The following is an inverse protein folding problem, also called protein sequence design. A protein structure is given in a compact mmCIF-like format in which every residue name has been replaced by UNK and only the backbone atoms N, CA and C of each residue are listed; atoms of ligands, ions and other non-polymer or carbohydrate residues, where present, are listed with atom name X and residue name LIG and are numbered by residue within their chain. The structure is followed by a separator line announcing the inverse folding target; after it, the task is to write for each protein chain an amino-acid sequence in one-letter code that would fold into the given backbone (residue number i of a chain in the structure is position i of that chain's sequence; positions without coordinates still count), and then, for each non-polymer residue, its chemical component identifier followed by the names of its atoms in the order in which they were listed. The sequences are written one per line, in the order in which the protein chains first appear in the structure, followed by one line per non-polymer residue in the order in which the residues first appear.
data_IF_476724723537
#
_entry.id   IF_476724723537
#
_cell.length_a   1.000
_cell.length_b   1.000
_cell.length_c   1.000
_cell.angle_alpha   90.00
_cell.angle_beta   90.00
_cell.angle_gamma   90.00
#
_symmetry.space_group_name_H-M   'P 1'
#
loop_
_entity.id
_entity.type
_entity.pdbx_description
1 polymer ?
#
# COMPACT_ATOMS: atom_id res chain seq x y z
N UNK A 1 -5.25 -23.21 -10.90
CA UNK A 1 -4.22 -23.54 -11.48
C UNK A 1 -3.35 -22.82 -12.07
N UNK A 2 -4.76 -22.22 -13.04
CA UNK A 2 -4.25 -21.28 -14.41
C UNK A 2 -4.67 -19.85 -14.00
N UNK A 3 -5.19 -19.61 -12.99
CA UNK A 3 -5.21 -18.24 -12.90
C UNK A 3 -4.64 -17.68 -11.50
N UNK A 4 -3.87 -18.79 -11.09
CA UNK A 4 -2.48 -18.41 -9.64
C UNK A 4 -1.50 -18.11 -10.39
N UNK A 5 -1.18 -19.21 -11.60
CA UNK A 5 0.21 -18.56 -12.61
C UNK A 5 -0.03 -17.68 -13.20
N UNK A 6 -1.01 -17.29 -14.17
CA UNK A 6 -0.82 -15.83 -14.63
C UNK A 6 -0.75 -14.96 -13.65
N UNK A 7 -1.59 -14.77 -12.50
CA UNK A 7 -1.25 -13.51 -11.49
C UNK A 7 0.21 -13.63 -11.17
N UNK A 8 1.38 -15.10 -10.98
CA UNK A 8 2.07 -15.21 -10.72
C UNK A 8 3.23 -14.66 -11.79
N UNK A 9 2.71 -14.69 -13.05
CA UNK A 9 3.57 -13.87 -14.23
C UNK A 9 3.28 -12.88 -14.67
N UNK A 10 2.28 -12.08 -14.10
CA UNK A 10 2.06 -10.39 -14.25
C UNK A 10 2.93 -10.34 -13.08
N UNK A 11 3.35 -10.56 -11.72
CA UNK A 11 3.56 -10.26 -10.88
C UNK A 11 5.05 -9.95 -11.30
N UNK A 12 5.63 -10.96 -11.60
CA UNK A 12 6.62 -10.97 -12.30
C UNK A 12 7.65 -9.76 -13.36
N UNK A 13 6.38 -9.62 -14.05
CA UNK A 13 6.36 -8.50 -15.04
C UNK A 13 6.83 -6.95 -14.76
N UNK A 14 5.52 -7.42 -13.72
CA UNK A 14 5.29 -5.82 -12.64
C UNK A 14 6.92 -5.81 -12.36
N UNK A 15 7.18 -6.23 -11.24
CA UNK A 15 8.50 -6.17 -10.83
C UNK A 15 9.95 -6.31 -11.24
N UNK A 16 9.99 -6.98 -12.42
CA UNK A 16 11.16 -6.81 -13.61
C UNK A 16 10.78 -5.36 -14.66
N UNK A 17 9.63 -4.55 -14.49
CA UNK A 17 9.54 -3.69 -15.35
C UNK A 17 9.68 -1.95 -14.07
N UNK A 18 9.95 -2.30 -13.09
CA UNK A 18 9.95 -1.49 -11.40
C UNK A 18 8.81 -1.34 -11.15
N UNK A 19 7.17 -1.75 -11.01
CA UNK A 19 6.20 -0.94 -11.08
C UNK A 19 6.13 -1.29 -9.21
N UNK A 20 5.36 -0.18 -9.42
CA UNK A 20 5.41 -0.15 -7.47
C UNK A 20 4.45 -1.22 -6.94
N UNK A 21 4.84 -2.07 -6.24
CA UNK A 21 3.28 -2.78 -5.86
C UNK A 21 2.67 -2.40 -4.88
N UNK A 22 1.15 -2.57 -4.63
CA UNK A 22 0.29 -2.61 -3.32
C UNK A 22 -0.23 -3.37 -2.50
N UNK A 23 0.04 -3.68 -1.22
CA UNK A 23 -0.72 -4.67 -0.61
C UNK A 23 -1.82 -3.82 0.33
N UNK A 24 -3.05 -4.07 0.20
CA UNK A 24 -4.09 -3.38 1.01
C UNK A 24 -4.84 -4.39 1.74
N UNK A 25 -5.51 -3.95 3.10
CA UNK A 25 -5.68 -5.08 4.28
C UNK A 25 -6.61 -4.06 5.17
N UNK A 26 -6.89 -4.71 6.33
CA UNK A 26 -7.53 -4.47 7.31
C UNK A 26 -7.10 -4.65 8.55
N UNK A 27 -6.61 -6.05 8.42
CA UNK A 27 -5.68 -6.87 9.80
C UNK A 27 -4.47 -7.60 9.21
N UNK A 28 -3.46 -7.40 10.31
CA UNK A 28 -2.18 -8.34 9.91
C UNK A 28 -2.35 -9.73 10.43
N UNK A 29 -3.13 -10.02 9.54
CA UNK A 29 -2.83 -12.11 9.29
C UNK A 29 -1.77 -12.92 8.59
N UNK A 30 -1.28 -13.74 8.65
CA UNK A 30 -0.49 -14.89 7.87
C UNK A 30 -0.22 -14.63 6.40
N UNK A 31 -1.54 -14.73 6.09
CA UNK A 31 -1.96 -14.40 4.75
C UNK A 31 -0.83 -13.47 4.29
N UNK A 32 -1.24 -12.01 4.68
CA UNK A 32 -0.94 -10.58 4.80
C UNK A 32 1.17 -10.67 4.89
N UNK A 33 1.16 -11.33 6.03
CA UNK A 33 2.50 -11.74 6.39
C UNK A 33 3.25 -12.39 5.30
N UNK A 34 3.06 -13.56 4.63
CA UNK A 34 3.42 -14.39 3.83
C UNK A 34 3.45 -13.73 1.97
N UNK A 35 2.36 -13.05 1.74
CA UNK A 35 2.42 -12.10 0.62
C UNK A 35 3.34 -10.57 0.99
N UNK A 36 3.76 -10.32 1.76
CA UNK A 36 4.39 -8.91 1.62
C UNK A 36 5.84 -9.81 1.83
N UNK A 37 6.28 -10.89 2.68
CA UNK A 37 7.92 -11.65 2.66
C UNK A 37 8.01 -11.94 0.82
N UNK A 38 7.15 -13.04 0.46
CA UNK A 38 7.12 -13.08 -0.82
C UNK A 38 7.45 -11.80 -1.50
N UNK A 39 6.14 -10.88 -1.54
CA UNK A 39 7.46 -9.63 -2.66
C UNK A 39 8.39 -8.81 -2.47
N UNK A 40 8.71 -8.90 -1.13
CA UNK A 40 9.87 -8.38 -0.65
C UNK A 40 11.17 -9.35 -1.40
N UNK A 41 10.96 -10.59 -1.18
CA UNK A 41 12.21 -11.47 -1.56
C UNK A 41 12.14 -11.35 -2.96
N UNK A 42 11.19 -11.41 -4.02
CA UNK A 42 11.34 -11.30 -5.25
C UNK A 42 11.84 -9.43 -5.86
N UNK A 43 11.41 -8.65 -5.01
CA UNK A 43 12.21 -7.18 -5.13
C UNK A 43 13.63 -7.81 -5.09
N UNK A 44 14.15 -7.82 -3.81
CA UNK A 44 15.20 -8.10 -3.73
C UNK A 44 16.19 -8.84 -4.48
N UNK A 45 15.90 -9.85 -5.41
CA UNK A 45 16.18 -10.84 -5.55
C UNK A 45 16.23 -10.80 -7.01
N UNK A 46 15.27 -9.52 -7.43
CA UNK A 46 15.81 -9.00 -8.69
C UNK A 46 17.08 -8.23 -9.29
N UNK A 47 17.44 -7.43 -8.28
CA UNK A 47 18.73 -6.83 -7.83
C UNK A 47 19.70 -7.27 -7.67
N UNK A 48 20.10 -8.88 -7.51
CA UNK A 48 21.06 -9.43 -6.20
C UNK A 48 21.20 -9.06 -4.93
N UNK A 49 20.20 -8.93 -4.37
CA UNK A 49 20.24 -8.21 -2.64
C UNK A 49 19.51 -8.95 -1.92
N UNK A 50 18.99 -10.26 -1.97
CA UNK A 50 18.59 -11.36 -1.33
C UNK A 50 18.58 -11.56 0.15
N UNK A 51 19.95 -11.37 0.44
CA UNK A 51 20.52 -11.23 1.51
C UNK A 51 20.08 -10.06 2.87
N UNK A 52 19.28 -9.04 1.97
CA UNK A 52 18.89 -8.02 3.03
C UNK A 52 17.45 -8.16 3.34
N UNK A 53 16.64 -9.16 2.45
CA UNK A 53 15.42 -9.86 2.69
C UNK A 53 15.11 -10.11 4.13
N UNK A 54 15.47 -10.71 5.12
CA UNK A 54 15.05 -11.21 6.65
C UNK A 54 15.22 -9.91 7.44
N UNK A 55 16.27 -8.90 7.38
CA UNK A 55 16.17 -7.53 7.55
C UNK A 55 15.22 -6.67 7.76
N UNK A 56 15.28 -6.52 6.09
CA UNK A 56 14.42 -5.47 5.92
C UNK A 56 12.40 -6.21 6.11
N UNK A 57 12.32 -7.89 5.89
CA UNK A 57 11.06 -7.79 6.31
C UNK A 57 11.05 -8.29 7.98
N UNK A 58 12.07 -7.83 8.70
CA UNK A 58 11.83 -7.50 10.21
C UNK A 58 11.40 -6.63 10.30
N UNK A 59 11.88 -5.57 10.42
CA UNK A 59 11.71 -3.94 9.83
C UNK A 59 10.44 -3.25 9.57
N UNK A 60 10.02 -4.19 8.69
CA UNK A 60 8.60 -3.50 7.92
C UNK A 60 7.80 -4.25 8.64
N UNK A 61 7.57 -5.46 9.14
CA UNK A 61 6.91 -6.59 10.08
C UNK A 61 6.55 -5.28 11.52
N UNK A 62 7.56 -5.06 11.79
CA UNK A 62 7.72 -4.09 13.15
C UNK A 62 6.43 -2.65 12.70
N UNK A 63 7.08 -2.11 11.25
CA UNK A 63 6.16 -1.33 10.72
C UNK A 63 4.52 -1.40 10.63
N UNK A 64 4.43 -2.96 10.43
CA UNK A 64 3.10 -3.17 10.13
C UNK A 64 2.10 -3.38 11.84
N UNK A 65 2.79 -4.06 12.38
CA UNK A 65 2.42 -4.42 13.28
C UNK A 65 1.60 -2.43 14.81
N UNK A 66 3.27 -2.04 14.60
CA UNK A 66 2.75 -0.76 14.76
C UNK A 66 1.21 -0.13 14.19
N UNK A 67 1.33 -0.17 12.91
CA UNK A 67 0.22 0.62 12.16
C UNK A 67 -1.25 -0.29 12.25
N UNK A 68 -1.12 -1.42 12.44
CA UNK A 68 -2.36 -2.28 12.96
C UNK A 68 -2.97 -2.12 14.10
N UNK A 69 -1.66 -2.25 15.35
CA UNK A 69 -2.09 -1.77 16.85
C UNK A 69 -2.96 -0.40 16.57
N UNK A 70 -2.50 0.79 15.70
CA UNK A 70 -3.28 1.97 16.25
C UNK A 70 -4.14 1.73 15.46
N UNK A 71 -4.72 1.10 14.49
CA UNK A 71 -6.08 0.64 13.92
C UNK A 71 -6.64 0.19 14.95
N UNK A 72 -6.35 -1.21 15.70
CA UNK A 72 -6.92 -1.82 16.45
C UNK A 72 -7.46 -0.92 17.81
N UNK A 73 -6.68 0.09 18.06
CA UNK A 73 -6.79 0.83 19.20
C UNK A 73 -7.52 1.82 18.79
N UNK A 74 -7.73 2.69 17.96
CA UNK A 74 -8.93 3.47 17.52
C UNK A 74 -10.19 2.36 17.54
N UNK A 75 -10.72 1.27 16.99
CA UNK A 75 -11.86 0.68 17.04
C UNK A 75 -12.24 0.22 18.28
N UNK A 76 -11.17 -0.67 19.31
CA UNK A 76 -11.60 -0.50 20.87
C UNK A 76 -11.90 1.25 21.38
N UNK A 77 -11.32 2.35 21.58
CA UNK A 77 -12.23 2.99 21.81
C UNK A 77 -13.23 3.64 21.44
N UNK A 78 -13.30 3.37 20.03
CA UNK A 78 -14.73 3.62 19.54
C UNK A 78 -15.59 2.61 19.88
N UNK A 79 -15.22 1.38 20.50
CA UNK A 79 -16.33 0.20 20.72
C UNK A 79 -16.75 0.55 21.95
N UNK A 80 -15.93 1.17 22.97
CA UNK A 80 -16.19 1.67 24.41
C UNK A 80 -16.91 3.02 24.62
N UNK A 81 -17.29 3.85 23.22
CA UNK A 81 -17.84 5.14 23.38
C UNK A 81 -16.55 5.81 23.79
N UNK A 82 -15.41 5.95 24.25
CA UNK A 82 -14.22 6.73 25.16
C UNK A 82 -13.36 7.44 24.06
N UNK A 83 -12.75 8.68 23.99
CA UNK A 83 -11.84 9.53 23.70
C UNK A 83 -11.01 9.35 23.74
N UNK A 84 -9.71 8.77 23.33
CA UNK A 84 -8.93 7.85 23.46
C UNK A 84 -7.67 8.85 23.26
N UNK A 85 -7.97 10.32 22.86
CA UNK A 85 -6.81 11.54 22.48
C UNK A 85 -7.13 12.07 24.08
N UNK A 86 -7.66 11.73 25.25
CA UNK A 86 -7.46 12.28 26.49
C UNK A 86 -6.15 11.44 27.08
N UNK A 87 -5.72 11.97 28.12
CA UNK A 87 -4.62 10.88 28.32
C UNK A 87 -4.94 10.33 29.40
N UNK A 88 -5.53 10.72 30.77
CA UNK A 88 -6.40 10.13 31.71
C UNK A 88 -7.07 8.94 31.21
N UNK A 89 -8.15 9.04 30.24
CA UNK A 89 -8.88 8.24 30.27
C UNK A 89 -8.14 6.87 29.08
N UNK A 90 -7.16 7.24 28.39
CA UNK A 90 -5.84 6.47 27.87
C UNK A 90 -5.48 5.56 28.64
N UNK A 91 -4.66 6.29 29.51
CA UNK A 91 -3.86 5.19 30.65
C UNK A 91 -4.72 4.69 31.78
N UNK A 92 -6.19 5.03 31.71
CA UNK A 92 -7.20 4.01 32.79
C UNK A 92 -7.63 2.82 31.60
N UNK A 93 -7.13 3.22 30.25
CA UNK A 93 -8.13 1.94 29.49
C UNK A 93 -6.82 1.31 29.32
N UNK A 94 -5.42 1.26 29.52
CA UNK A 94 -4.53 0.74 28.42
C UNK A 94 -4.22 -0.73 28.92
N UNK A 95 -4.42 -1.24 30.13
CA UNK A 95 -4.65 -2.63 30.60
C UNK A 95 -5.72 -3.41 29.68
N UNK A 96 -6.82 -2.96 29.77
CA UNK A 96 -8.18 -3.79 28.92
C UNK A 96 -7.55 -3.93 27.34
N UNK A 97 -6.91 -2.12 27.00
CA UNK A 97 -6.76 -2.37 25.49
C UNK A 97 -5.63 -3.67 25.30
N UNK A 98 -4.84 -3.90 26.14
CA UNK A 98 -3.80 -5.11 26.27
C UNK A 98 -4.47 -6.60 26.29
N UNK A 99 -5.44 -6.86 27.26
CA UNK A 99 -6.13 -7.90 27.30
C UNK A 99 -6.78 -8.06 26.00
N UNK A 100 -7.76 -7.20 25.34
CA UNK A 100 -8.45 -7.03 23.92
C UNK A 100 -7.44 -7.60 22.90
N UNK A 101 -6.21 -7.03 22.55
CA UNK A 101 -5.34 -7.62 21.69
C UNK A 101 -5.15 -8.80 21.92
N UNK A 102 -4.78 -9.71 23.07
CA UNK A 102 -4.57 -11.05 23.35
C UNK A 102 -5.94 -11.58 23.19
N UNK A 103 -7.10 -11.11 23.19
CA UNK A 103 -8.40 -11.96 22.99
C UNK A 103 -9.29 -11.79 21.70
N UNK A 104 -8.39 -10.77 20.75
CA UNK A 104 -8.67 -10.44 19.60
C UNK A 104 -9.57 -11.28 18.25
N UNK A 105 -11.02 -11.43 18.26
CA UNK A 105 -11.16 -12.29 17.05
C UNK A 105 -11.34 -11.58 15.87
N UNK A 106 -9.79 -12.00 14.97
CA UNK A 106 -9.40 -11.28 13.64
C UNK A 106 -10.29 -11.46 12.62
N UNK A 107 -11.86 -12.16 12.91
CA UNK A 107 -12.85 -11.90 11.97
C UNK A 107 -13.39 -10.48 12.32
N UNK A 108 -13.99 -10.56 13.22
CA UNK A 108 -15.19 -9.92 14.04
C UNK A 108 -13.87 -8.22 13.68
N UNK A 109 -12.93 -8.28 14.08
CA UNK A 109 -12.01 -6.85 14.26
C UNK A 109 -11.95 -6.63 12.53
N UNK A 110 -11.49 -7.15 11.69
CA UNK A 110 -11.74 -7.01 10.16
C UNK A 110 -12.82 -6.74 9.70
N UNK A 111 -14.18 -7.03 10.26
CA UNK A 111 -15.23 -6.65 9.72
C UNK A 111 -15.70 -4.86 10.15
N UNK A 112 -15.64 -4.78 11.74
CA UNK A 112 -15.58 -3.34 12.02
C UNK A 112 -14.68 -2.37 11.77
N UNK A 113 -13.20 -2.72 11.31
CA UNK A 113 -12.18 -2.23 10.82
C UNK A 113 -12.47 -1.64 9.46
N UNK A 114 -12.91 -2.53 8.53
CA UNK A 114 -13.57 -2.42 7.69
C UNK A 114 -14.90 -1.21 7.54
N UNK A 115 -15.46 -1.23 7.95
CA UNK A 115 -16.80 -0.54 8.32
C UNK A 115 -16.55 0.68 8.25
N UNK A 116 -15.51 1.08 9.63
CA UNK A 116 -15.19 2.61 10.50
C UNK A 116 -14.30 2.90 8.92
N UNK A 117 -14.13 2.20 7.84
CA UNK A 117 -12.62 3.09 7.29
C UNK A 117 -11.45 2.86 7.19
N UNK A 118 -11.15 2.34 8.09
CA UNK A 118 -9.72 2.25 8.68
C UNK A 118 -8.75 1.40 7.86
N UNK A 119 -7.81 1.44 7.39
CA UNK A 119 -7.07 0.19 6.18
C UNK A 119 -5.37 0.67 7.18
N UNK A 120 -4.95 -0.72 6.69
CA UNK A 120 -3.47 -1.01 6.42
C UNK A 120 -3.12 -1.13 5.38
N UNK A 121 -2.37 -0.66 4.71
CA UNK A 121 -1.98 -0.04 3.51
C UNK A 121 -0.15 -0.62 3.28
N UNK A 122 0.58 -1.49 2.51
CA UNK A 122 2.29 -1.15 2.19
C UNK A 122 2.34 -1.26 0.57
N UNK A 123 2.90 0.05 0.30
CA UNK A 123 3.56 0.45 -0.94
C UNK A 123 5.36 0.00 -1.11
N UNK A 124 5.41 -1.05 -1.70
CA UNK A 124 6.57 -1.33 -2.18
C UNK A 124 7.22 -0.93 -3.60
N UNK A 125 8.15 0.28 -3.26
CA UNK A 125 8.70 1.01 -4.68
C UNK A 125 10.42 0.50 -4.69
N UNK A 126 10.38 -0.52 -5.91
CA UNK A 126 12.09 -0.14 -6.13
C UNK A 126 12.53 0.21 -7.45
N UNK A 127 14.02 -0.31 -7.59
CA UNK A 127 14.78 0.08 -9.16
C UNK A 127 15.77 -0.07 -8.99
N UNK A 128 16.93 0.25 -9.31
CA UNK A 128 18.32 -0.44 -9.85
C UNK A 128 19.08 0.29 -8.46
N UNK A 129 18.89 1.21 -8.20
CA UNK A 129 19.60 2.10 -7.05
C UNK A 129 18.92 1.89 -5.28
N UNK A 130 17.73 1.07 -5.32
CA UNK A 130 17.26 0.63 -4.34
C UNK A 130 15.84 0.47 -3.76
N UNK A 131 15.34 0.47 -2.78
CA UNK A 131 14.11 -0.35 -2.70
C UNK A 131 13.12 0.88 -1.19
N UNK A 132 12.28 0.91 -1.75
CA UNK A 132 11.36 1.91 -0.49
C UNK A 132 9.95 1.42 -0.14
N UNK A 133 9.86 0.74 0.77
CA UNK A 133 8.63 0.38 1.55
C UNK A 133 7.58 1.23 2.64
N UNK A 134 6.47 1.92 1.91
CA UNK A 134 5.73 2.73 3.03
C UNK A 134 4.77 1.48 3.23
N UNK A 135 4.35 1.87 4.90
CA UNK A 135 3.25 1.62 5.70
C UNK A 135 2.63 2.25 6.17
N UNK A 136 1.43 2.17 5.77
CA UNK A 136 0.11 3.50 6.00
C UNK A 136 -1.14 2.69 6.51
N UNK A 137 -1.22 3.69 7.75
CA UNK A 137 -2.95 3.71 8.13
C UNK A 137 -3.50 5.02 8.64
N UNK A 138 -4.63 5.25 8.80
CA UNK A 138 -5.71 6.30 8.81
C UNK A 138 -6.48 6.39 10.46
N UNK A 139 -6.10 5.87 10.59
CA UNK A 139 -6.28 5.89 12.39
C UNK A 139 -6.12 7.30 13.25
N UNK A 140 -6.98 7.83 13.83
CA UNK A 140 -6.74 8.92 14.50
C UNK A 140 -5.62 9.68 15.71
N UNK A 141 -4.56 10.47 14.81
CA UNK A 141 -3.34 10.95 15.99
C UNK A 141 -4.09 11.23 17.29
N UNK A 142 -3.05 10.53 17.97
CA UNK A 142 -2.95 10.49 19.77
C UNK A 142 -1.88 10.97 19.72
N UNK A 143 -1.52 12.74 19.71
CA UNK A 143 -0.82 13.66 20.41
C UNK A 143 0.31 13.52 21.28
N UNK A 144 0.22 13.06 22.41
CA UNK A 144 1.21 12.25 23.47
C UNK A 144 1.92 10.99 22.99
N UNK A 145 1.06 9.87 22.50
CA UNK A 145 1.96 8.76 21.51
C UNK A 145 2.56 9.45 20.74
N UNK A 146 2.71 10.23 19.73
CA UNK A 146 3.69 10.59 18.57
C UNK A 146 4.43 11.36 19.10
N UNK A 147 4.52 12.62 20.79
CA UNK A 147 5.72 12.74 21.31
C UNK A 147 6.67 11.91 21.76
N UNK A 148 5.67 10.55 22.26
CA UNK A 148 6.50 9.50 23.16
C UNK A 148 7.24 8.93 22.14
N UNK A 149 6.59 8.32 20.74
CA UNK A 149 7.56 7.74 19.76
C UNK A 149 8.38 8.24 19.36
N UNK A 150 8.74 10.15 19.23
CA UNK A 150 9.73 10.88 18.50
C UNK A 150 10.80 10.21 19.75
N UNK A 151 10.73 10.44 21.17
CA UNK A 151 11.47 10.59 22.38
C UNK A 151 12.22 9.27 22.32
N UNK A 152 11.19 8.24 21.90
CA UNK A 152 11.73 6.62 22.40
C UNK A 152 12.63 6.49 20.81
N UNK A 153 12.96 6.84 19.71
CA UNK A 153 12.63 6.29 18.51
C UNK A 153 14.59 7.32 18.42
N UNK A 154 14.29 8.79 18.94
CA UNK A 154 15.74 9.86 19.11
C UNK A 154 16.73 8.49 20.18
N UNK A 155 16.11 7.94 21.43
CA UNK A 155 16.78 7.54 22.36
C UNK A 155 17.20 6.19 21.31
N UNK A 156 16.74 5.16 20.67
CA UNK A 156 17.19 3.94 19.98
C UNK A 156 18.17 4.17 18.93
N UNK A 157 18.22 5.42 18.24
CA UNK A 157 19.10 5.96 17.57
C UNK A 157 19.98 5.96 17.61
N UNK A 158 20.41 6.45 19.64
CA UNK A 158 21.82 6.43 19.64
C UNK A 158 22.27 4.42 20.52
N UNK A 159 21.46 3.52 20.66
CA UNK A 159 21.80 2.49 21.16
C UNK A 159 22.41 1.83 20.53
N UNK A 160 23.62 1.63 20.86
CA UNK A 160 24.94 0.06 20.36
C UNK A 160 24.96 -1.13 19.88
N UNK A 161 23.95 -1.57 21.28
CA UNK A 161 23.61 -2.97 21.75
C UNK A 161 22.04 -2.71 22.48
N UNK A 162 21.86 -3.94 22.49
CA UNK A 162 20.47 -4.37 23.41
C UNK A 162 20.37 -3.78 24.64
N UNK A 163 21.53 -4.34 25.31
CA UNK A 163 22.24 -4.16 27.27
C UNK A 163 21.12 -2.08 26.92
N UNK A 164 21.92 -1.22 26.78
CA UNK A 164 21.54 0.07 26.55
C UNK A 164 19.74 0.34 26.59
N UNK A 165 19.13 -0.23 25.80
CA UNK A 165 17.89 -0.66 25.57
C UNK A 165 16.98 -0.67 27.12
N UNK A 166 17.36 -1.84 28.01
CA UNK A 166 16.91 -1.71 29.00
C UNK A 166 17.54 -0.92 30.01
N UNK A 167 18.71 -0.21 29.85
CA UNK A 167 19.25 0.88 30.63
C UNK A 167 18.23 1.91 30.62
N UNK A 168 17.87 2.27 29.53
CA UNK A 168 17.37 3.47 29.57
C UNK A 168 15.29 3.36 29.57
N UNK A 169 15.23 2.22 29.34
CA UNK A 169 13.59 1.50 29.71
C UNK A 169 13.69 0.07 30.77
N UNK A 170 13.92 0.50 31.99
CA UNK A 170 14.26 -0.42 33.07
C UNK A 170 12.49 -1.00 33.19
N UNK A 171 11.56 -0.37 33.22
CA UNK A 171 10.25 -0.44 33.33
C UNK A 171 9.20 -1.63 32.29
N UNK A 172 10.36 -1.78 31.03
CA UNK A 172 9.68 -2.06 29.61
C UNK A 172 11.09 -3.48 30.22
N UNK A 173 10.73 -4.25 31.21
CA UNK A 173 11.38 -5.23 31.42
C UNK A 173 11.33 -6.98 30.24
N UNK A 174 10.35 -6.58 30.85
CA UNK A 174 9.39 -7.52 29.43
C UNK A 174 9.86 -7.67 27.68
N UNK A 175 10.51 -6.42 27.64
CA UNK A 175 10.46 -6.05 26.21
C UNK A 175 9.81 -5.77 25.21
N UNK A 176 8.57 -5.65 25.94
CA UNK A 176 7.24 -5.52 25.02
C UNK A 176 7.08 -3.94 23.97
N UNK A 177 8.19 -3.55 24.34
CA UNK A 177 8.34 -1.88 23.33
C UNK A 177 9.54 -1.85 22.71
N UNK A 178 10.30 -3.19 22.99
CA UNK A 178 11.82 -3.01 21.57
C UNK A 178 11.65 -3.19 20.58
N UNK A 179 10.42 -3.31 19.52
CA UNK A 179 10.45 -3.79 18.26
C UNK A 179 11.45 -3.30 17.40
N UNK A 180 11.01 -1.67 17.69
CA UNK A 180 11.40 -0.28 17.01
C UNK A 180 13.18 0.02 17.03
N UNK A 181 13.30 -0.19 18.41
CA UNK A 181 15.01 -0.19 18.78
C UNK A 181 15.66 -1.32 17.91
N UNK A 182 14.99 -2.60 18.27
CA UNK A 182 16.10 -3.72 17.73
C UNK A 182 16.28 -3.27 15.99
N UNK A 183 14.84 -2.97 15.26
CA UNK A 183 14.60 -2.76 13.97
C UNK A 183 15.78 -1.85 13.36
N UNK A 184 16.09 -0.62 14.69
CA UNK A 184 17.64 0.20 14.22
C UNK A 184 18.84 -0.53 14.44
N UNK A 185 19.03 -1.63 15.51
CA UNK A 185 20.31 -2.02 15.64
C UNK A 185 20.52 -3.25 14.54
N UNK A 186 19.23 -4.16 14.47
CA UNK A 186 19.38 -4.96 13.07
C UNK A 186 19.94 -3.83 11.44
N UNK A 187 19.10 -2.88 11.18
CA UNK A 187 19.56 -1.73 9.94
C UNK A 187 20.90 -1.80 10.33
N UNK A 188 21.57 -1.26 11.35
CA UNK A 188 23.30 -1.28 11.34
C UNK A 188 24.03 -2.07 11.59
N UNK A 189 23.84 -3.18 12.17
CA UNK A 189 24.49 -4.57 12.02
C UNK A 189 24.61 -5.02 10.50
N UNK A 190 23.78 -4.63 9.47
CA UNK A 190 23.71 -4.97 8.33
C UNK A 190 24.29 -4.23 7.38
N UNK A 191 24.69 -2.88 8.23
CA UNK A 191 25.34 -1.68 6.98
C UNK A 191 24.33 -0.65 6.84
N UNK A 192 23.00 -1.19 7.15
CA UNK A 192 22.30 0.00 6.15
C UNK A 192 21.81 0.98 7.30
N UNK A 193 21.37 1.88 6.71
CA UNK A 193 21.64 3.34 7.45
C UNK A 193 20.08 3.46 8.20
N UNK A 194 20.37 3.34 9.77
CA UNK A 194 18.74 3.80 10.11
C UNK A 194 18.16 4.77 10.11
N UNK A 195 18.65 5.81 9.70
CA UNK A 195 17.78 7.07 9.13
C UNK A 195 16.82 7.38 8.19
N UNK A 196 16.97 6.42 7.49
CA UNK A 196 16.25 6.06 6.73
C UNK A 196 14.84 4.97 7.07
N UNK A 197 15.06 4.71 8.21
CA UNK A 197 14.01 3.93 8.77
C UNK A 197 12.70 5.32 9.13
N UNK A 198 11.34 5.76 8.37
CA UNK A 198 10.71 7.24 9.04
C UNK A 198 10.02 6.67 9.55
N UNK A 199 9.28 7.41 10.61
CA UNK A 199 8.20 7.29 10.83
C UNK A 199 6.99 9.20 11.01
N UNK A 200 6.36 9.10 10.44
CA UNK A 200 5.47 10.39 10.01
C UNK A 200 4.27 10.07 10.40
N UNK A 201 3.30 11.14 10.59
CA UNK A 201 1.86 11.65 10.58
C UNK A 201 1.26 12.67 9.61
N UNK A 202 0.67 12.27 8.90
CA UNK A 202 0.11 13.29 8.09
C UNK A 202 -1.71 13.61 8.56
N UNK A 203 -2.38 14.77 7.94
CA UNK A 203 -3.52 14.63 8.87
C UNK A 203 -4.66 13.68 8.31
N UNK A 204 -4.20 12.72 7.35
CA UNK A 204 -5.62 12.20 7.64
C UNK A 204 -5.02 10.34 7.13
N UNK A 205 -3.52 10.62 6.95
CA UNK A 205 -2.64 8.97 6.73
C UNK A 205 -1.24 9.03 7.66
N UNK A 206 -1.05 8.32 8.65
CA UNK A 206 0.10 7.98 9.08
C UNK A 206 1.06 6.85 8.20
N UNK A 207 2.11 7.57 7.95
CA UNK A 207 3.78 6.54 7.01
C UNK A 207 4.62 6.33 7.43
N UNK A 208 5.15 4.75 8.00
CA UNK A 208 6.30 4.44 8.34
C UNK A 208 6.86 4.65 6.69
N UNK A 209 7.91 4.62 6.24
CA UNK A 209 8.79 4.16 5.44
C UNK A 209 10.35 3.66 5.63
N UNK A 210 10.24 2.73 4.93
CA UNK A 210 11.96 2.27 4.99
C UNK A 210 12.65 2.53 3.90
N UNK A 211 13.59 3.18 3.85
CA UNK A 211 14.47 3.55 2.43
C UNK A 211 16.06 2.11 2.41
N UNK A 212 15.58 1.51 1.45
CA UNK A 212 16.78 0.66 1.31
C UNK A 212 18.37 1.14 0.31
N UNK A 213 19.12 1.16 0.14
CA UNK A 213 19.92 1.87 -0.30
C UNK A 213 20.32 0.25 -1.06
N UNK A 214 20.74 0.29 -2.13
CA UNK A 214 21.89 -0.67 -3.21
C UNK A 214 23.03 -0.26 -3.28
N UNK A 215 23.18 0.96 -3.66
CA UNK A 215 24.72 1.35 -3.63
C UNK A 215 24.61 3.05 -3.38
N UNK A 216 25.94 3.34 -3.74
CA UNK A 216 25.84 5.22 -3.23
C UNK A 216 25.13 5.61 -4.28
N UNK A 217 24.74 5.67 -5.04
CA UNK A 217 24.02 6.25 -6.13
C UNK A 217 22.27 6.83 -5.62
N UNK A 218 22.09 5.92 -4.52
CA UNK A 218 20.68 5.75 -3.89
C UNK A 218 20.24 7.12 -3.38
N UNK A 219 19.84 7.98 -4.10
CA UNK A 219 19.15 9.22 -3.23
C UNK A 219 17.52 8.79 -2.65
N UNK A 220 17.89 9.36 -1.35
CA UNK A 220 16.70 9.00 -0.71
C UNK A 220 15.27 10.15 -1.29
N UNK A 221 14.41 9.70 -0.96
CA UNK A 221 12.82 10.55 -1.40
C UNK A 221 13.54 11.70 -0.84
N UNK A 222 13.60 11.81 0.81
CA UNK A 222 13.14 13.07 0.87
C UNK A 222 14.38 14.06 0.40
N UNK A 223 16.07 13.62 0.20
CA UNK A 223 16.90 14.50 -0.75
C UNK A 223 16.01 14.82 -2.22
N UNK A 224 15.43 13.76 -2.87
CA UNK A 224 14.93 13.85 -4.31
C UNK A 224 13.76 15.25 -4.36
N UNK A 225 13.11 15.25 -2.93
CA UNK A 225 12.34 16.11 -2.17
C UNK A 225 12.45 17.74 -2.37
N UNK A 226 13.62 17.54 -1.63
CA UNK A 226 14.69 19.11 -1.20
C UNK A 226 15.25 19.35 -2.88
N UNK A 227 15.33 18.87 -3.84
CA UNK A 227 16.13 18.93 -4.83
C UNK A 227 15.23 19.33 -6.20
N UNK A 228 13.51 19.11 -5.81
CA UNK A 228 12.43 19.21 -6.84
C UNK A 228 13.13 18.00 -8.19
N UNK A 229 13.38 16.68 -7.69
CA UNK A 229 14.05 15.77 -8.46
C UNK A 229 12.70 14.81 -8.29
N UNK A 230 12.15 14.36 -9.80
CA UNK A 230 10.96 13.29 -9.61
C UNK A 230 10.99 12.01 -8.84
N UNK A 231 10.13 11.70 -8.09
CA UNK A 231 9.94 10.43 -7.40
C UNK A 231 8.86 9.79 -8.41
N UNK A 232 9.26 8.91 -8.55
CA UNK A 232 8.67 7.44 -9.52
C UNK A 232 8.28 6.97 -8.88
N UNK A 233 7.10 6.55 -9.03
CA UNK A 233 6.19 7.20 -9.41
C UNK A 233 4.63 7.74 -8.71
N UNK A 234 4.51 9.18 -8.31
CA UNK A 234 3.50 9.91 -8.53
C UNK A 234 3.65 10.12 -10.05
N UNK A 235 2.90 8.96 -10.74
CA UNK A 235 2.14 10.17 -12.02
C UNK A 235 1.85 11.58 -10.69
N UNK A 236 1.66 13.21 -11.78
CA UNK A 236 0.38 13.55 -11.24
C UNK A 236 -0.37 13.21 -12.13
N UNK A 237 -1.67 12.81 -10.89
CA UNK A 237 -2.58 12.36 -11.42
C UNK A 237 -3.75 13.48 -11.79
N UNK A 238 -3.12 13.37 -12.68
CA UNK A 238 -3.75 14.60 -14.30
C UNK A 238 -3.18 14.70 -15.35
N UNK A 239 -2.95 12.94 -15.30
CA UNK A 239 -3.40 12.85 -17.05
C UNK A 239 -4.92 12.75 -16.98
N UNK A 240 -5.05 13.85 -16.62
CA UNK A 240 -6.82 14.22 -17.90
C UNK A 240 -6.05 13.20 -19.16
N UNK A 241 -6.40 12.22 -19.76
CA UNK A 241 -6.89 11.49 -20.68
C UNK A 241 -7.11 13.01 -21.55
N UNK A 242 -6.43 13.33 -22.41
CA UNK A 242 -7.02 14.37 -23.59
C UNK A 242 -7.14 13.51 -24.53
N UNK A 243 -8.62 13.17 -24.18
CA UNK A 243 -9.53 12.28 -25.44
C UNK A 243 -9.77 13.18 -26.14
N UNK A 244 -9.14 12.85 -27.19
CA UNK A 244 -9.13 13.65 -28.23
C UNK A 244 -10.15 13.72 -28.79
N UNK A 245 -11.00 14.93 -29.32
CA UNK A 245 -12.57 14.91 -29.15
C UNK A 245 -12.66 13.74 -30.13
N UNK A 246 -13.89 13.17 -30.13
CA UNK A 246 -14.55 11.44 -30.39
C UNK A 246 -14.68 11.88 -31.91
N UNK A 247 -13.94 11.57 -32.90
CA UNK A 247 -14.87 10.97 -34.29
C UNK A 247 -16.42 10.75 -34.10
N UNK A 248 -17.68 11.46 -34.72
CA UNK A 248 -18.84 11.02 -34.64
C UNK A 248 -19.20 10.69 -36.15
N UNK A 249 -19.63 9.54 -35.63
CA UNK A 249 -20.26 9.40 -37.27
C UNK A 249 -21.68 8.95 -37.41
N UNK A 250 -22.79 9.06 -38.54
CA UNK A 250 -23.99 9.39 -38.75
C UNK A 250 -24.16 7.50 -39.22
N UNK A 251 -24.80 7.45 -38.47
CA UNK A 251 -25.53 5.72 -38.62
C UNK A 251 -26.51 5.60 -39.66
N UNK A 252 -26.70 5.26 -40.64
CA UNK A 252 -27.19 4.80 -41.73
C UNK A 252 -28.66 4.27 -41.44
N UNK A 253 -28.85 3.91 -40.67
CA UNK A 253 -29.90 2.99 -40.20
C UNK A 253 -30.90 4.16 -39.60
N UNK A 254 -30.46 4.33 -37.98
CA UNK A 254 -31.57 5.23 -37.43
C UNK A 254 -30.96 6.86 -37.65
N UNK A 255 -29.71 7.44 -38.66
CA UNK A 255 -29.87 8.49 -38.41
C UNK A 255 -29.13 9.33 -37.68
N UNK A 256 -29.08 8.70 -36.37
CA UNK A 256 -28.30 9.17 -35.14
C UNK A 256 -26.77 9.41 -35.65
N UNK A 257 -25.98 10.45 -34.88
CA UNK A 257 -24.54 10.81 -35.10
C UNK A 257 -24.34 10.38 -33.21
N UNK A 258 -23.23 9.29 -33.45
CA UNK A 258 -22.66 8.09 -33.05
C UNK A 258 -21.23 8.35 -32.64
N UNK A 259 -20.96 7.74 -30.91
CA UNK A 259 -19.45 7.89 -31.20
C UNK A 259 -18.88 6.60 -31.67
N UNK A 260 -17.55 6.65 -32.62
CA UNK A 260 -16.56 5.71 -33.38
C UNK A 260 -17.00 4.67 -32.69
N UNK A 261 -16.75 4.45 -31.24
CA UNK A 261 -16.63 3.49 -29.95
C UNK A 261 -18.11 2.76 -30.28
N UNK A 262 -18.92 2.96 -30.35
CA UNK A 262 -20.17 2.37 -30.92
C UNK A 262 -20.75 2.32 -32.69
N UNK A 263 -20.01 2.92 -32.96
CA UNK A 263 -20.04 3.01 -34.88
C UNK A 263 -19.02 1.84 -35.35
N UNK A 264 -20.33 0.29 -36.24
CA UNK A 264 -19.87 -0.47 -37.10
C UNK A 264 -19.73 0.31 -38.49
N UNK A 265 -18.31 0.57 -38.77
CA UNK A 265 -18.27 0.62 -40.44
C UNK A 265 -19.09 -0.37 -41.44
N UNK A 266 -18.21 -1.65 -41.18
CA UNK A 266 -18.95 -2.81 -41.90
C UNK A 266 -19.57 -4.10 -41.07
N UNK A 267 -20.30 -4.70 -40.76
CA UNK A 267 -20.92 -5.56 -39.68
C UNK A 267 -19.68 -6.39 -39.81
N UNK A 268 -19.38 -7.04 -38.67
CA UNK A 268 -18.37 -7.88 -38.54
C UNK A 268 -19.06 -9.37 -39.43
N UNK A 269 -18.21 -9.92 -39.85
CA UNK A 269 -18.72 -11.14 -40.48
C UNK A 269 -19.15 -12.93 -39.51
N UNK A 270 -18.51 -12.64 -38.71
CA UNK A 270 -18.79 -13.77 -37.63
C UNK A 270 -20.39 -13.59 -36.44
N UNK A 271 -20.47 -12.03 -36.77
CA UNK A 271 -22.37 -11.79 -36.33
C UNK A 271 -23.20 -12.60 -37.12
N UNK A 272 -23.96 -13.41 -36.30
CA UNK A 272 -25.07 -14.20 -37.18
C UNK A 272 -26.44 -12.99 -36.79
N UNK A 273 -26.46 -12.50 -38.08
CA UNK A 273 -27.78 -11.56 -38.00
C UNK A 273 -28.60 -11.90 -39.38
N UNK A 274 -29.81 -12.04 -38.35
CA UNK A 274 -31.18 -12.55 -38.98
C UNK A 274 -31.52 -11.10 -39.87
N UNK A 275 -31.96 -11.90 -41.60
CA UNK A 275 -32.21 -10.84 -42.60
C UNK A 275 -32.42 -9.14 -42.34
N UNK A 276 -31.23 -8.87 -42.34
CA UNK A 276 -31.31 -6.79 -42.81
C UNK A 276 -31.27 -6.40 -43.86
N UNK A 277 -32.64 -5.38 -44.16
CA UNK A 277 -32.58 -4.79 -45.19
C UNK A 277 -31.49 -3.95 -46.00
N UNK A 278 -31.37 -4.09 -47.09
CA UNK A 278 -30.27 -3.82 -48.33
C UNK A 278 -29.13 -2.57 -48.13
N UNK A 279 -29.94 -1.45 -47.40
CA UNK A 279 -28.85 -0.23 -47.05
C UNK A 279 -27.84 -0.42 -46.45
N UNK A 280 -27.95 -1.29 -45.46
CA UNK A 280 -26.87 -2.09 -44.40
C UNK A 280 -25.84 -3.08 -44.79
N UNK A 281 -26.13 -4.04 -45.93
CA UNK A 281 -25.09 -4.78 -46.51
C UNK A 281 -23.82 -4.16 -47.54
N UNK A 282 -24.16 -2.40 -48.02
CA UNK A 282 -22.85 -1.77 -48.83
C UNK A 282 -22.42 -0.91 -48.07
N UNK A 283 -21.62 -1.52 -46.39
CA UNK A 283 -20.72 -0.44 -46.14
C UNK A 283 -21.07 0.66 -45.46
N UNK A 284 -22.09 0.75 -45.31
CA UNK A 284 -22.13 2.84 -44.79
C UNK A 284 -22.45 2.75 -43.43
N UNK A 285 -22.17 1.93 -42.53
CA UNK A 285 -21.88 1.64 -41.61
C UNK A 285 -22.95 1.96 -40.70
N UNK A 286 -23.35 1.28 -39.35
CA UNK A 286 -24.24 1.39 -38.33
C UNK A 286 -23.50 1.26 -37.27
N UNK A 287 -24.91 2.14 -36.03
CA UNK A 287 -24.29 2.10 -34.47
C UNK A 287 -25.32 0.81 -33.73
N UNK A 288 -23.85 0.19 -32.96
CA UNK A 288 -24.21 -0.98 -32.02
C UNK A 288 -25.66 -1.25 -31.66
N UNK A 289 -26.23 0.24 -31.31
CA UNK A 289 -27.66 -0.41 -30.91
C UNK A 289 -28.77 -0.55 -31.59
N UNK A 290 -28.54 -0.40 -33.26
CA UNK A 290 -29.17 -0.57 -34.56
C UNK A 290 -28.99 -2.03 -34.38
N UNK A 291 -27.60 -2.40 -34.87
CA UNK A 291 -27.20 -3.42 -34.95
C UNK A 291 -27.68 -4.66 -33.90
N UNK A 292 -27.64 -4.21 -32.52
CA UNK A 292 -28.15 -5.27 -31.55
C UNK A 292 -29.97 -5.99 -31.79
N UNK A 293 -30.20 -5.21 -32.92
CA UNK A 293 -31.88 -5.32 -33.19
C UNK A 293 -31.78 -6.44 -34.29
N UNK A 294 -30.90 -6.50 -34.73
CA UNK A 294 -30.77 -7.89 -35.34
C UNK A 294 -30.23 -9.26 -35.16
N UNK A 295 -29.41 -9.09 -34.11
CA UNK A 295 -28.86 -10.48 -33.03
C UNK A 295 -29.57 -11.00 -32.72
#
# INVERSE_FOLDING_TARGET
MDQEFKRWTRLLRAIEAGTRIELGGYILNDSFRNNLEKYLKLCLETYNKLDLTPVVYSVVQEMLLRAATSNLREMFFFRKGVNGTNKEVFDENEEEFRIFLNTLDTKDARISLKEKGLFLKVIIRHNDTGLAVEVLHNSKLIPFLEERLRKYLAAAMEFKNLMEYYEVYPEDNEGRDIGLALSILMLRETGLKPELLRIGSGEEVHISRLEVPFGEEYRSIRRKILNDEEIFPFPKDHTEEIELPWKTSRCSYCGRVVDDRIFFPEVPKDIPVKVMPEPTRSGHGICAWCLSSYL
#
